data_IF_861247433114
#
_entry.id   IF_861247433114
#
_cell.length_a   1.000
_cell.length_b   1.000
_cell.length_c   1.000
_cell.angle_alpha   90.00
_cell.angle_beta   90.00
_cell.angle_gamma   90.00
#
_symmetry.space_group_name_H-M   'P 1'
#
loop_
_entity.id
_entity.type
_entity.pdbx_description
1 polymer ?
#
# COMPACT_ATOMS: atom_id res chain seq x y z
N UNK A 1 11.70 15.62 5.99
CA UNK A 1 10.26 14.23 5.57
C UNK A 1 9.09 14.85 4.48
N UNK A 2 8.63 14.60 3.59
CA UNK A 2 8.52 15.08 2.58
C UNK A 2 7.19 15.44 2.84
N UNK A 3 6.29 16.66 2.63
CA UNK A 3 5.03 16.46 2.58
C UNK A 3 4.25 16.34 1.31
N UNK A 4 2.87 15.42 2.14
CA UNK A 4 1.98 14.97 0.68
C UNK A 4 0.61 15.47 0.95
N UNK A 5 1.06 16.88 0.32
CA UNK A 5 0.22 18.12 0.23
C UNK A 5 -0.65 17.90 -1.19
N UNK A 6 0.28 17.72 -2.34
CA UNK A 6 -0.33 17.62 -3.55
C UNK A 6 -0.25 16.62 -4.46
N UNK A 7 -1.20 15.84 -5.75
CA UNK A 7 -1.09 14.78 -6.33
C UNK A 7 0.25 14.66 -6.53
N UNK A 8 1.18 15.78 -7.35
CA UNK A 8 2.48 15.74 -7.46
C UNK A 8 3.30 14.96 -6.46
N UNK A 9 3.42 15.41 -5.54
CA UNK A 9 4.11 14.74 -3.95
C UNK A 9 3.62 13.59 -3.73
N UNK A 10 2.56 13.38 -3.59
CA UNK A 10 1.88 11.70 -3.69
C UNK A 10 2.80 10.78 -4.19
N UNK A 11 2.66 11.35 -6.25
CA UNK A 11 3.41 10.44 -6.97
C UNK A 11 5.07 10.45 -7.00
N UNK A 12 5.15 11.53 -6.74
CA UNK A 12 7.08 11.63 -5.96
C UNK A 12 7.44 10.55 -4.85
N UNK A 13 6.53 10.87 -3.88
CA UNK A 13 6.94 9.40 -2.65
C UNK A 13 6.86 8.24 -3.27
N UNK A 14 5.29 8.09 -4.32
CA UNK A 14 5.36 6.63 -4.73
C UNK A 14 6.51 6.16 -5.27
N UNK A 15 7.22 6.76 -6.37
CA UNK A 15 8.22 6.84 -7.15
C UNK A 15 9.35 5.82 -6.22
N UNK A 16 9.45 7.24 -4.88
CA UNK A 16 10.52 7.27 -4.13
C UNK A 16 10.59 5.51 -3.27
N UNK A 17 9.71 5.04 -2.91
CA UNK A 17 8.89 3.97 -2.25
C UNK A 17 9.43 2.95 -3.75
N UNK A 18 8.85 2.52 -4.41
CA UNK A 18 8.92 1.93 -5.67
C UNK A 18 10.95 1.80 -5.71
N UNK A 19 11.22 2.65 -6.36
CA UNK A 19 13.02 2.93 -6.76
C UNK A 19 13.76 2.14 -5.39
N UNK A 20 13.01 2.50 -4.16
CA UNK A 20 14.13 1.45 -3.12
C UNK A 20 13.43 0.38 -3.13
N UNK A 21 11.99 -0.29 -3.13
CA UNK A 21 11.90 -1.66 -3.41
C UNK A 21 11.79 -2.69 -4.72
N UNK A 22 12.80 -1.38 -5.48
CA UNK A 22 13.43 -2.20 -6.70
C UNK A 22 14.89 -2.68 -6.64
N UNK A 23 15.39 -2.20 -5.58
CA UNK A 23 17.01 -1.84 -5.52
C UNK A 23 17.56 -2.94 -4.59
N UNK A 24 18.59 -3.65 -4.74
CA UNK A 24 19.29 -4.89 -4.33
C UNK A 24 20.26 -4.48 -3.11
N UNK A 25 19.98 -4.79 -1.81
CA UNK A 25 20.47 -4.76 -0.69
C UNK A 25 21.42 -4.11 -0.86
N UNK A 26 22.74 -4.40 -1.28
CA UNK A 26 24.07 -3.73 -1.37
C UNK A 26 23.63 -2.16 -1.57
N UNK A 27 22.85 -2.04 -2.40
CA UNK A 27 22.34 -0.75 -3.25
C UNK A 27 21.57 0.42 -2.46
N UNK A 28 20.90 -0.26 -1.18
CA UNK A 28 20.16 0.49 -0.28
C UNK A 28 20.91 1.37 0.38
N UNK A 29 22.09 1.78 0.69
CA UNK A 29 22.83 2.62 1.26
C UNK A 29 22.61 3.57 0.69
N UNK A 30 23.01 3.73 -0.75
CA UNK A 30 23.65 4.56 -1.46
C UNK A 30 22.37 5.09 -1.76
N UNK A 31 20.92 4.40 -1.90
CA UNK A 31 19.47 5.04 -2.09
C UNK A 31 19.86 6.50 -0.45
N UNK A 32 19.66 6.12 0.42
CA UNK A 32 19.73 7.06 1.35
C UNK A 32 20.77 8.15 1.39
N UNK A 33 21.90 7.55 0.73
CA UNK A 33 22.77 8.97 0.74
C UNK A 33 22.61 9.82 -0.53
N UNK A 34 21.76 9.31 -1.56
CA UNK A 34 21.16 10.02 -2.91
C UNK A 34 19.91 10.90 -2.40
N UNK A 35 19.16 10.54 -1.73
CA UNK A 35 17.87 10.78 -1.30
C UNK A 35 18.08 11.17 0.27
N UNK A 36 18.79 11.79 0.87
CA UNK A 36 19.17 11.88 2.21
C UNK A 36 18.04 12.85 2.66
N UNK A 37 18.01 14.08 1.77
CA UNK A 37 17.49 15.39 2.18
C UNK A 37 16.26 15.22 2.33
N UNK A 38 15.20 14.02 1.67
CA UNK A 38 13.69 13.28 1.43
C UNK A 38 13.54 12.61 2.70
N UNK A 39 14.10 11.54 2.52
CA UNK A 39 14.17 10.04 3.52
C UNK A 39 15.83 10.18 3.69
N UNK A 40 15.92 9.77 5.03
CA UNK A 40 17.38 9.92 5.31
C UNK A 40 17.54 8.15 6.10
N UNK A 41 16.81 7.23 6.18
CA UNK A 41 16.80 6.11 6.85
C UNK A 41 15.69 5.14 6.94
N UNK A 42 15.88 3.89 6.67
CA UNK A 42 14.32 3.19 7.03
C UNK A 42 13.59 3.05 7.05
N UNK A 43 13.46 3.54 8.28
CA UNK A 43 12.51 3.76 9.53
C UNK A 43 11.81 5.05 8.49
N UNK A 44 12.34 5.80 8.23
CA UNK A 44 11.92 7.75 7.78
C UNK A 44 10.63 7.45 6.31
N UNK A 45 11.75 5.70 5.25
CA UNK A 45 10.80 5.62 4.19
C UNK A 45 9.48 4.66 4.72
N UNK A 46 9.48 3.68 5.44
CA UNK A 46 8.56 3.24 6.15
C UNK A 46 7.23 4.16 6.85
N UNK A 47 7.35 5.12 7.67
CA UNK A 47 6.69 5.85 7.71
C UNK A 47 6.17 6.72 6.35
N UNK A 48 7.11 7.26 5.30
CA UNK A 48 6.20 7.58 4.00
C UNK A 48 5.23 6.95 3.75
N UNK A 49 5.93 5.48 3.26
CA UNK A 49 4.75 4.47 2.82
C UNK A 49 3.53 4.55 3.63
N UNK A 50 3.86 4.03 4.87
CA UNK A 50 2.39 4.56 5.68
C UNK A 50 1.54 5.97 5.82
N UNK A 51 2.42 6.53 5.44
CA UNK A 51 1.32 8.02 5.22
C UNK A 51 0.97 8.30 3.40
N UNK A 52 1.57 7.68 2.67
CA UNK A 52 0.98 7.45 1.57
C UNK A 52 0.09 6.36 1.07
N UNK A 53 0.01 5.21 1.92
CA UNK A 53 -1.38 4.42 2.07
C UNK A 53 -2.15 4.85 2.30
N UNK A 54 -1.92 5.49 3.91
CA UNK A 54 -3.06 6.00 4.24
C UNK A 54 -4.26 7.07 3.76
N UNK A 55 -2.90 7.81 2.60
CA UNK A 55 -3.97 8.58 1.72
C UNK A 55 -4.53 8.17 0.17
N UNK A 56 -4.15 6.84 -0.08
CA UNK A 56 -4.63 5.81 -0.88
C UNK A 56 -6.09 5.18 -0.80
N UNK A 57 -5.98 4.83 0.55
CA UNK A 57 -6.61 3.51 1.39
C UNK A 57 -7.72 4.14 2.27
N UNK A 58 -8.16 5.12 1.43
CA UNK A 58 -9.70 5.82 2.23
C UNK A 58 -10.20 5.15 2.78
N UNK A 59 -10.78 4.68 3.83
CA UNK A 59 -12.01 4.46 4.68
C UNK A 59 -13.36 4.33 3.47
N UNK A 60 -13.86 3.19 3.15
CA UNK A 60 -15.41 3.15 2.08
C UNK A 60 -15.08 3.11 0.53
N UNK A 61 -13.33 3.16 0.78
CA UNK A 61 -12.87 2.76 -1.20
C UNK A 61 -12.94 1.16 -1.60
N UNK A 62 -13.50 1.65 -2.88
CA UNK A 62 -13.88 -0.02 -3.39
C UNK A 62 -12.54 -0.12 -4.06
N UNK A 63 -12.26 -1.69 -3.43
CA UNK A 63 -10.56 -2.42 -3.54
C UNK A 63 -11.03 -3.58 -4.59
N UNK A 64 -10.12 -3.97 -5.05
CA UNK A 64 -10.33 -5.36 -5.95
C UNK A 64 -8.87 -5.83 -4.87
N UNK A 65 -9.03 -7.14 -4.35
CA UNK A 65 -8.01 -8.04 -3.98
C UNK A 65 -7.63 -9.82 -4.48
N UNK A 66 -6.75 -9.53 -4.35
CA UNK A 66 -6.08 -10.92 -5.17
C UNK A 66 -5.00 -11.56 -4.38
N UNK A 67 -5.03 -12.21 -3.30
CA UNK A 67 -3.67 -12.69 -2.61
C UNK A 67 -4.42 -14.39 -2.14
N UNK A 68 -3.20 -15.07 -1.25
CA UNK A 68 -3.18 -16.03 -1.36
C UNK A 68 -2.72 -16.15 0.28
N UNK A 69 -3.65 -16.44 1.57
CA UNK A 69 -3.33 -16.66 2.71
C UNK A 69 -3.32 -17.53 3.56
N UNK A 70 -2.27 -18.17 4.00
CA UNK A 70 -1.72 -19.42 4.61
C UNK A 70 -1.94 -18.99 6.20
N UNK A 71 -2.73 -19.84 7.25
CA UNK A 71 -2.55 -19.50 8.67
C UNK A 71 -1.54 -19.68 9.37
N UNK A 72 -0.93 -21.30 8.55
CA UNK A 72 -0.05 -21.95 9.10
C UNK A 72 1.06 -22.50 8.55
N UNK A 73 1.99 -22.92 8.91
CA UNK A 73 2.85 -24.09 8.11
C UNK A 73 2.23 -25.47 8.01
N UNK A 74 1.48 -25.99 6.69
CA UNK A 74 0.88 -26.83 6.17
C UNK A 74 -0.89 -27.18 6.65
N UNK A 75 -0.87 -25.63 6.49
CA UNK A 75 -2.30 -25.19 6.63
C UNK A 75 -2.90 -24.73 5.22
N UNK A 76 -4.49 -25.87 4.99
CA UNK A 76 -5.04 -25.34 2.88
C UNK A 76 -4.55 -23.75 2.77
N UNK A 77 -3.72 -23.57 1.83
CA UNK A 77 -3.93 -22.36 1.50
C UNK A 77 -5.00 -21.21 1.05
N UNK A 78 -5.46 -20.45 1.60
CA UNK A 78 -6.69 -19.67 1.30
C UNK A 78 -6.85 -18.76 0.29
N UNK A 79 -6.89 -18.76 -1.07
CA UNK A 79 -7.11 -18.13 -2.08
C UNK A 79 -7.90 -16.58 -1.67
N UNK A 80 -8.25 -15.82 -1.49
CA UNK A 80 -9.00 -14.18 -1.91
C UNK A 80 -8.94 -14.03 -3.31
N UNK A 81 -9.98 -13.66 -3.70
CA UNK A 81 -10.24 -12.79 -4.73
C UNK A 81 -11.05 -12.14 -4.70
N UNK A 82 -11.47 -10.86 -5.01
CA UNK A 82 -13.25 -10.93 -5.36
C UNK A 82 -12.68 -8.56 -4.99
N UNK A 83 -13.47 -8.24 -5.68
CA UNK A 83 -14.10 -6.61 -5.04
C UNK A 83 -14.69 -6.66 -4.06
N UNK A 84 -14.13 -5.63 -3.04
CA UNK A 84 -15.02 -4.88 -1.57
C UNK A 84 -14.53 -3.32 -1.38
N UNK A 85 -15.27 -3.27 -0.16
CA UNK A 85 -14.97 -2.13 0.18
C UNK A 85 -13.75 -2.22 1.67
N UNK A 86 -13.37 -1.21 1.42
CA UNK A 86 -11.88 -0.87 2.51
C UNK A 86 -12.85 -0.21 3.78
N UNK A 87 -12.94 -0.91 4.97
CA UNK A 87 -13.37 -0.56 6.11
C UNK A 87 -12.53 0.47 6.74
N UNK A 88 -10.61 -0.03 7.09
CA UNK A 88 -9.92 0.43 7.66
C UNK A 88 -8.62 -0.16 7.52
N UNK A 89 -7.14 1.01 7.69
CA UNK A 89 -5.94 0.76 7.80
C UNK A 89 -5.14 0.88 8.54
N UNK A 90 -4.40 -0.18 9.14
CA UNK A 90 -3.77 0.14 10.56
C UNK A 90 -2.63 -0.76 10.06
N UNK A 91 -1.13 -0.19 10.69
CA UNK A 91 -0.11 -0.98 10.79
C UNK A 91 0.47 -1.51 9.87
N UNK A 92 0.10 -0.51 8.04
CA UNK A 92 0.46 -1.88 7.07
C UNK A 92 -0.44 -2.51 6.88
N UNK A 93 -1.76 -2.47 7.26
CA UNK A 93 -2.60 -3.67 6.77
C UNK A 93 -3.42 -3.22 6.54
N UNK A 94 -4.47 -3.60 5.52
CA UNK A 94 -5.72 -3.09 5.02
C UNK A 94 -6.64 -4.51 5.24
N UNK A 95 -7.66 -3.82 6.33
CA UNK A 95 -9.04 -4.70 6.69
C UNK A 95 -10.21 -4.10 6.23
N UNK A 96 -10.71 -5.21 5.17
CA UNK A 96 -12.24 -5.02 4.71
C UNK A 96 -13.17 -6.07 4.29
N UNK A 97 -14.12 -5.92 3.61
CA UNK A 97 -15.30 -6.84 3.45
C UNK A 97 -15.29 -6.86 2.05
N UNK A 98 -15.73 -7.87 1.51
CA UNK A 98 -15.91 -8.17 0.09
C UNK A 98 -16.97 -8.37 -0.19
N UNK A 99 -17.27 -8.24 -1.81
CA UNK A 99 -18.83 -7.94 -1.68
C UNK A 99 -19.57 -9.34 -1.68
N UNK A 100 -19.30 -10.65 -1.45
CA UNK A 100 -19.34 -11.75 -1.37
C UNK A 100 -19.62 -11.63 0.48
N UNK A 101 -19.42 -10.78 1.19
CA UNK A 101 -19.60 -10.35 2.87
C UNK A 101 -18.55 -11.21 4.01
N UNK A 102 -17.66 -12.52 2.95
CA UNK A 102 -16.08 -11.97 3.42
C UNK A 102 -15.05 -11.11 4.10
N UNK A 103 -15.06 -11.41 5.30
CA UNK A 103 -13.93 -9.78 5.61
C UNK A 103 -12.42 -10.63 5.38
N UNK A 104 -11.78 -9.90 4.79
CA UNK A 104 -10.03 -10.01 4.68
C UNK A 104 -9.90 -9.11 5.35
N UNK A 105 -8.33 -9.68 5.61
CA UNK A 105 -6.93 -8.53 6.24
C UNK A 105 -5.63 -8.93 5.25
N UNK A 106 -4.87 -8.05 4.36
CA UNK A 106 -3.97 -8.29 3.44
C UNK A 106 -2.95 -6.86 3.68
N UNK A 107 -1.76 -7.26 3.13
CA UNK A 107 -0.86 -6.06 3.26
C UNK A 107 -1.43 -4.90 1.88
N UNK A 108 -0.96 -4.16 1.90
CA UNK A 108 -0.80 -3.00 0.78
C UNK A 108 -0.90 -3.02 -0.42
N UNK A 109 0.28 -4.09 -0.57
CA UNK A 109 0.65 -4.73 -2.13
C UNK A 109 -0.34 -5.67 -2.72
N UNK A 110 -0.90 -6.25 -1.70
CA UNK A 110 -1.90 -7.04 -2.21
C UNK A 110 -3.38 -6.74 -2.81
N UNK A 111 -3.58 -5.15 -2.70
CA UNK A 111 -4.60 -4.33 -3.19
C UNK A 111 -4.57 -3.58 -4.06
N UNK A 112 -5.49 -4.03 -5.16
CA UNK A 112 -5.68 -2.79 -6.41
C UNK A 112 -7.15 -1.55 -5.70
N UNK A 113 -6.69 -0.53 -5.96
CA UNK A 113 -7.52 0.34 -6.07
C UNK A 113 -8.55 0.31 -6.98
N UNK A 114 -9.82 -0.52 -6.86
CA UNK A 114 -10.63 -0.25 -8.41
C UNK A 114 -10.67 1.19 -8.34
N UNK A 115 -11.09 2.13 -9.37
CA UNK A 115 -11.38 3.07 -9.49
C UNK A 115 -12.82 3.40 -9.06
N UNK A 116 -13.29 4.63 -8.28
CA UNK A 116 -14.72 4.77 -7.79
C UNK A 116 -15.43 4.50 -8.54
N UNK A 117 -16.91 3.87 -8.93
CA UNK A 117 -17.71 3.74 -9.76
C UNK A 117 -18.41 4.84 -9.00
N UNK A 118 -17.74 6.54 -9.82
CA UNK A 118 -18.41 7.48 -9.91
C UNK A 118 -17.31 8.59 -10.05
N UNK A 119 -16.10 8.14 -9.82
CA UNK A 119 -15.47 9.10 -11.29
C UNK A 119 -14.87 9.30 -12.54
N UNK A 120 -15.57 10.06 -13.12
CA UNK A 120 -15.62 10.51 -14.66
C UNK A 120 -14.81 11.24 -14.02
N UNK A 121 -13.33 10.84 -14.79
CA UNK A 121 -12.37 12.24 -15.12
C UNK A 121 -12.67 13.11 -16.64
N UNK A 122 -13.20 14.20 -15.88
CA UNK A 122 -13.59 15.29 -16.76
C UNK A 122 -12.26 16.31 -16.56
#
# INVERSE_FOLDING_TARGET
MMSLNTYADLQAAKALIQDFDGRMYIERDSFFDNNFDVVANENELEQLRTAVNKIEFIPGSYVYVDFTHQLEKDSPKIHFQGKGVLDRVEDGRVYGRLDDGRTFTCLFDDIALTAKKGQMYE
#
